data_IF_409170366199
#
_entry.id   IF_409170366199
#
_cell.length_a   1.000
_cell.length_b   1.000
_cell.length_c   1.000
_cell.angle_alpha   90.00
_cell.angle_beta   90.00
_cell.angle_gamma   90.00
#
_symmetry.space_group_name_H-M   'P 1'
#
loop_
_entity.id
_entity.type
_entity.pdbx_description
1 polymer ?
#
# COMPACT_ATOMS: atom_id res chain seq x y z
N UNK A 1 -21.06 5.32 -20.26
CA UNK A 1 -21.18 5.85 -18.50
C UNK A 1 -22.49 5.43 -18.09
N UNK A 2 -21.63 4.47 -17.03
CA UNK A 2 -23.04 3.76 -15.54
C UNK A 2 -22.74 4.97 -14.56
N UNK A 3 -24.05 5.51 -14.37
CA UNK A 3 -24.99 6.13 -13.46
C UNK A 3 -24.84 5.46 -12.36
N UNK A 4 -24.57 5.66 -10.82
CA UNK A 4 -24.78 6.08 -9.58
C UNK A 4 -25.56 6.95 -8.64
N UNK A 5 -26.42 6.30 -8.31
CA UNK A 5 -26.90 7.37 -7.09
C UNK A 5 -26.64 7.24 -5.50
N UNK A 6 -26.05 8.42 -5.58
CA UNK A 6 -25.22 8.32 -4.11
C UNK A 6 -26.82 9.08 -3.16
N UNK A 7 -26.52 8.47 -1.65
CA UNK A 7 -27.27 8.89 -0.51
C UNK A 7 -27.11 10.51 -0.54
N UNK A 8 -27.99 11.00 0.42
CA UNK A 8 -27.64 12.71 0.32
C UNK A 8 -26.19 13.42 1.05
N UNK A 9 -26.44 11.95 2.05
CA UNK A 9 -24.79 12.56 3.30
C UNK A 9 -23.64 12.44 2.69
N UNK A 10 -24.05 11.48 1.37
CA UNK A 10 -22.36 11.17 0.61
C UNK A 10 -22.15 12.34 -0.29
N UNK A 11 -23.42 12.77 -0.61
CA UNK A 11 -22.85 14.22 -1.59
C UNK A 11 -22.33 15.41 -0.89
N UNK A 12 -23.67 15.44 -0.02
CA UNK A 12 -23.55 16.73 1.20
C UNK A 12 -21.67 16.30 1.58
N UNK A 13 -21.04 15.24 1.60
CA UNK A 13 -19.43 15.07 2.22
C UNK A 13 -18.81 14.81 0.77
N UNK A 14 -19.11 15.15 -0.20
CA UNK A 14 -18.51 15.88 -1.34
C UNK A 14 -18.20 16.61 -1.84
N UNK A 15 -19.34 17.90 -1.22
CA UNK A 15 -19.67 19.02 -1.41
C UNK A 15 -18.86 19.98 -0.48
N UNK A 16 -18.03 19.34 0.62
CA UNK A 16 -17.45 19.54 1.45
C UNK A 16 -15.77 20.90 0.53
N UNK A 17 -15.31 21.60 0.88
CA UNK A 17 -13.97 22.19 0.44
C UNK A 17 -12.59 21.65 0.45
N UNK A 18 -12.73 20.29 1.45
CA UNK A 18 -11.58 19.49 1.84
C UNK A 18 -11.53 18.73 0.69
N UNK A 19 -12.31 18.37 0.05
CA UNK A 19 -12.15 17.15 -1.13
C UNK A 19 -11.14 17.95 -2.15
N UNK A 20 -10.26 17.89 -2.58
CA UNK A 20 -10.17 17.84 -3.92
C UNK A 20 -10.40 17.53 -4.95
N UNK A 21 -11.08 18.05 -6.05
CA UNK A 21 -11.59 17.85 -7.16
C UNK A 21 -12.86 19.29 -7.62
N UNK A 22 -13.40 19.20 -8.68
CA UNK A 22 -13.92 20.13 -9.42
C UNK A 22 -15.56 19.51 -9.82
N UNK A 23 -15.20 18.16 -10.00
CA UNK A 23 -16.61 17.20 -10.59
C UNK A 23 -16.73 16.22 -9.28
N UNK A 24 -17.58 15.64 -9.29
CA UNK A 24 -17.88 14.33 -8.25
C UNK A 24 -16.81 13.26 -8.74
N UNK A 25 -16.67 12.83 -10.04
CA UNK A 25 -16.09 12.27 -10.68
C UNK A 25 -14.22 11.86 -10.10
N UNK A 26 -14.07 13.89 -10.01
CA UNK A 26 -12.72 14.14 -9.93
C UNK A 26 -12.89 13.55 -8.54
N UNK A 27 -13.21 14.03 -7.55
CA UNK A 27 -13.50 13.98 -6.23
C UNK A 27 -13.30 12.42 -5.82
N UNK A 28 -14.32 11.76 -6.75
CA UNK A 28 -14.10 10.02 -5.77
C UNK A 28 -13.18 9.60 -6.25
N UNK A 29 -12.56 10.33 -7.35
CA UNK A 29 -11.29 9.30 -8.46
C UNK A 29 -10.15 9.82 -7.28
N UNK A 30 -9.65 11.26 -6.69
CA UNK A 30 -8.94 11.72 -5.27
C UNK A 30 -9.23 11.24 -4.24
N UNK A 31 -10.37 10.78 -3.79
CA UNK A 31 -10.31 10.45 -2.61
C UNK A 31 -9.88 8.98 -2.56
N UNK A 32 -10.26 7.96 -4.03
CA UNK A 32 -9.45 6.58 -4.02
C UNK A 32 -8.20 6.91 -3.71
N UNK A 33 -7.49 7.63 -4.66
CA UNK A 33 -6.21 7.73 -5.10
C UNK A 33 -5.41 8.18 -3.48
N UNK A 34 -5.83 8.88 -2.68
CA UNK A 34 -5.68 9.07 -1.27
C UNK A 34 -5.21 7.73 -0.98
N UNK A 35 -6.27 7.56 -0.40
CA UNK A 35 -6.59 6.13 0.45
C UNK A 35 -5.44 5.68 0.03
N UNK A 36 -5.30 5.02 -1.37
CA UNK A 36 -4.07 4.23 -1.98
C UNK A 36 -2.73 4.43 -1.71
N UNK A 37 -2.27 6.21 -1.50
CA UNK A 37 -1.08 6.33 -1.09
C UNK A 37 -1.13 6.52 -0.29
N UNK A 38 -2.20 6.02 1.02
CA UNK A 38 -2.37 6.72 2.75
C UNK A 38 -1.57 4.87 2.76
N UNK A 39 -2.21 3.59 2.10
CA UNK A 39 -1.94 2.22 2.00
C UNK A 39 -0.20 2.27 1.96
N UNK A 40 0.27 2.58 0.78
CA UNK A 40 1.22 2.57 0.26
C UNK A 40 2.69 3.43 1.33
N UNK A 41 1.69 4.38 1.97
CA UNK A 41 3.04 4.81 3.13
C UNK A 41 3.19 4.00 4.50
N UNK A 42 1.76 3.34 5.05
CA UNK A 42 2.05 2.16 6.23
C UNK A 42 3.03 1.12 5.62
N UNK A 43 2.66 0.51 4.23
CA UNK A 43 3.64 -0.12 4.15
C UNK A 43 4.82 0.12 4.08
N UNK A 44 5.49 1.06 3.59
CA UNK A 44 6.20 1.66 3.62
C UNK A 44 7.10 2.02 5.18
N UNK A 45 6.28 2.59 5.67
CA UNK A 45 6.33 2.59 7.15
C UNK A 45 6.72 1.27 8.20
N UNK A 46 6.23 0.27 7.46
CA UNK A 46 6.32 -1.20 8.08
C UNK A 46 7.37 -1.86 7.49
N UNK A 47 7.62 -1.73 6.49
CA UNK A 47 8.96 -2.26 6.11
C UNK A 47 10.42 -1.38 5.88
N UNK A 48 10.34 -0.12 6.92
CA UNK A 48 11.53 -0.17 7.15
C UNK A 48 11.82 -0.05 8.61
N UNK A 49 11.15 -0.61 9.31
CA UNK A 49 10.89 -1.26 10.57
C UNK A 49 11.88 -2.65 10.64
N UNK A 50 11.76 -3.42 9.50
CA UNK A 50 12.10 -4.65 9.41
C UNK A 50 13.28 -4.22 8.67
N UNK A 51 13.67 -3.52 7.79
CA UNK A 51 15.33 -2.88 7.61
C UNK A 51 15.83 -2.36 8.26
N UNK A 52 15.27 -1.72 9.30
CA UNK A 52 16.35 -1.08 10.80
C UNK A 52 16.42 -2.20 11.28
N UNK A 53 15.38 -3.34 11.46
CA UNK A 53 16.03 -4.75 12.51
C UNK A 53 16.85 -5.33 11.77
N UNK A 54 17.47 -5.81 10.72
CA UNK A 54 17.95 -6.67 10.02
C UNK A 54 19.06 -5.77 9.47
N UNK A 55 18.89 -4.60 9.12
CA UNK A 55 20.23 -3.95 7.83
C UNK A 55 20.39 -4.16 7.22
N UNK A 56 18.82 -4.50 6.33
CA UNK A 56 19.20 -4.98 4.95
C UNK A 56 17.97 -5.16 4.21
N UNK A 57 17.84 -4.86 3.15
CA UNK A 57 16.12 -5.16 2.16
C UNK A 57 15.66 -6.48 2.11
N UNK A 58 14.42 -6.24 1.93
CA UNK A 58 13.78 -7.76 2.13
C UNK A 58 14.22 -8.39 0.90
N UNK A 59 14.93 -8.52 -0.38
CA UNK A 59 15.31 -9.10 -1.32
C UNK A 59 16.93 -9.25 -0.56
N UNK A 60 17.28 -8.79 0.31
CA UNK A 60 18.69 -9.06 0.64
C UNK A 60 18.25 -10.07 1.90
N UNK A 61 17.48 -9.90 2.37
CA UNK A 61 16.98 -10.80 3.29
C UNK A 61 16.67 -11.92 3.00
N UNK A 62 15.73 -12.24 2.00
CA UNK A 62 15.42 -13.66 1.49
C UNK A 62 16.59 -13.92 0.72
N UNK A 63 17.31 -13.71 -0.09
CA UNK A 63 18.76 -14.06 -0.17
C UNK A 63 19.13 -14.62 0.68
N UNK A 64 19.76 -13.94 1.63
CA UNK A 64 20.70 -14.58 3.43
C UNK A 64 19.98 -15.61 3.58
N UNK A 65 18.77 -15.39 4.01
CA UNK A 65 17.65 -16.61 4.39
C UNK A 65 17.73 -18.38 3.40
N UNK A 66 17.96 -18.28 2.20
CA UNK A 66 18.42 -18.98 1.78
C UNK A 66 19.91 -19.56 1.55
N UNK A 67 20.75 -18.74 1.51
CA UNK A 67 22.14 -19.00 1.98
C UNK A 67 22.44 -19.91 3.07
N UNK A 68 21.19 -19.40 3.70
CA UNK A 68 21.43 -20.08 6.16
C UNK A 68 22.63 -18.52 6.16
N UNK A 69 22.65 -17.87 5.84
CA UNK A 69 22.82 -16.41 6.46
C UNK A 69 22.81 -16.04 7.29
N UNK A 70 21.30 -15.97 7.62
CA UNK A 70 20.46 -15.61 8.66
C UNK A 70 20.83 -16.19 9.89
N UNK A 71 21.16 -15.25 10.76
CA UNK A 71 21.53 -15.93 12.18
C UNK A 71 19.95 -16.27 13.51
N UNK A 72 20.27 -17.54 13.81
CA UNK A 72 18.93 -17.85 14.68
C UNK A 72 17.46 -17.82 13.84
N UNK A 73 17.67 -18.37 12.17
CA UNK A 73 16.75 -18.59 11.32
C UNK A 73 15.79 -19.25 11.77
N UNK A 74 15.44 -20.58 12.47
CA UNK A 74 14.51 -21.16 12.67
C UNK A 74 13.95 -20.88 14.19
N UNK A 75 14.35 -19.37 14.90
CA UNK A 75 13.46 -18.82 15.70
C UNK A 75 12.46 -18.51 15.27
N UNK A 76 11.11 -18.55 16.09
CA UNK A 76 9.90 -18.00 16.03
C UNK A 76 9.69 -16.47 15.85
N UNK A 77 10.65 -16.04 16.08
CA UNK A 77 10.73 -14.75 16.09
C UNK A 77 10.94 -13.86 14.71
N UNK A 78 12.32 -14.79 13.95
CA UNK A 78 12.61 -14.44 12.49
C UNK A 78 11.43 -15.33 11.11
N UNK A 79 11.33 -16.07 11.94
CA UNK A 79 10.12 -16.86 10.78
C UNK A 79 9.01 -15.72 10.97
N UNK A 80 8.33 -15.41 12.31
CA UNK A 80 7.16 -14.13 12.02
C UNK A 80 7.37 -13.42 11.11
N UNK A 81 8.93 -12.81 11.71
CA UNK A 81 9.30 -11.27 10.75
C UNK A 81 9.34 -11.48 9.30
N UNK A 82 9.83 -12.24 9.16
CA UNK A 82 9.99 -13.07 7.44
C UNK A 82 8.55 -13.06 6.41
N UNK A 83 7.83 -13.91 7.19
CA UNK A 83 6.31 -14.08 6.58
C UNK A 83 5.82 -12.66 6.83
N UNK A 84 5.36 -11.95 7.76
CA UNK A 84 5.32 -10.53 7.88
C UNK A 84 5.76 -9.53 6.76
N UNK A 85 7.16 -9.06 6.78
CA UNK A 85 7.44 -8.84 6.15
C UNK A 85 7.05 -8.93 4.54
N UNK A 86 7.31 -10.48 4.41
CA UNK A 86 7.19 -10.71 3.01
C UNK A 86 5.66 -10.38 2.38
N UNK A 87 4.44 -10.97 3.59
CA UNK A 87 3.10 -10.37 3.12
C UNK A 87 3.11 -8.54 2.94
N UNK A 88 3.61 -7.71 3.59
CA UNK A 88 3.62 -6.09 3.07
C UNK A 88 4.20 -6.47 2.27
N UNK A 89 5.55 -6.42 1.72
CA UNK A 89 6.21 -6.24 0.05
C UNK A 89 4.76 -6.46 -1.29
N UNK A 90 4.23 -8.02 -0.65
CA UNK A 90 3.15 -8.28 -1.70
C UNK A 90 2.07 -7.29 -1.46
N UNK A 91 1.69 -6.78 -0.81
CA UNK A 91 0.46 -5.60 -0.53
C UNK A 91 1.11 -4.44 -1.03
N UNK A 92 2.27 -4.19 -0.94
CA UNK A 92 2.74 -2.81 -1.42
C UNK A 92 2.73 -2.94 -2.85
N UNK A 93 3.36 -4.18 -3.25
CA UNK A 93 3.25 -4.33 -5.05
C UNK A 93 1.67 -4.38 -5.54
N UNK A 94 0.88 -4.67 -5.16
CA UNK A 94 -0.62 -4.71 -5.19
C UNK A 94 -0.97 -3.61 -5.26
N UNK A 95 -0.72 -2.45 -3.98
CA UNK A 95 -1.37 -1.43 -4.17
C UNK A 95 -0.24 -0.05 -5.30
N UNK A 96 0.35 -0.64 -5.71
CA UNK A 96 1.28 0.16 -6.60
C UNK A 96 0.66 -0.64 -7.98
N UNK A 97 0.02 -1.48 -8.23
CA UNK A 97 -0.30 -1.92 -9.44
C UNK A 97 -1.77 -1.52 -9.83
N UNK A 98 -2.03 -1.47 -8.56
CA UNK A 98 -3.61 -0.50 -8.57
C UNK A 98 -3.45 1.04 -9.04
N UNK A 99 -2.50 1.77 -8.58
CA UNK A 99 -1.68 2.81 -9.12
C UNK A 99 -1.39 3.04 -10.28
N UNK A 100 -0.97 2.43 -10.78
CA UNK A 100 -0.33 1.80 -12.22
C UNK A 100 -1.47 1.94 -13.06
N UNK A 101 -2.00 1.29 -12.87
CA UNK A 101 -4.07 1.25 -13.58
C UNK A 101 -4.35 2.24 -13.64
N UNK A 102 -4.79 2.91 -12.42
CA UNK A 102 -5.39 4.26 -12.37
C UNK A 102 -4.75 5.19 -12.94
N UNK A 103 -3.46 5.31 -13.40
CA UNK A 103 -2.86 6.29 -14.27
C UNK A 103 -2.75 6.24 -15.81
N UNK A 104 -2.47 5.07 -15.52
CA UNK A 104 -2.28 4.48 -17.22
C UNK A 104 -4.24 4.70 -18.28
N UNK A 105 -5.13 4.84 -17.43
CA UNK A 105 -6.27 4.90 -17.64
C UNK A 105 -6.95 6.08 -18.75
N UNK A 106 -5.49 6.72 -19.17
CA UNK A 106 -5.87 7.96 -20.23
C UNK A 106 -4.96 7.59 -21.44
N UNK A 107 -5.16 6.75 -21.71
CA UNK A 107 -4.07 6.49 -23.24
C UNK A 107 -5.33 6.10 -24.22
#
# INVERSE_FOLDING_TARGET
>A
MKTVSLPKNITELLDMAIIRGKTYEEKIEMLALDSFVSKLKECNEEILEFETKYGMSFGEFEKAWDEDGIRDKHSHEVETDYIEWEAIEQEKSRWLSVLRKMRGGYE
#
